data_IF_895182773146
#
_entry.id   IF_895182773146
#
_cell.length_a   1.000
_cell.length_b   1.000
_cell.length_c   1.000
_cell.angle_alpha   90.00
_cell.angle_beta   90.00
_cell.angle_gamma   90.00
#
_symmetry.space_group_name_H-M   'P 1'
#
loop_
_entity.id
_entity.type
_entity.pdbx_description
1 polymer ?
#
# COMPACT_ATOMS: atom_id res chain seq x y z
N UNK A 1 -14.00 13.90 -4.12
CA UNK A 1 -14.48 13.91 -2.39
C UNK A 1 -12.78 13.81 -2.07
N UNK A 2 -12.09 14.41 -1.67
CA UNK A 2 -10.66 13.64 -0.96
C UNK A 2 -10.72 12.48 0.12
N UNK A 3 -10.45 11.67 0.09
CA UNK A 3 -10.75 10.98 1.74
C UNK A 3 -9.64 10.93 2.59
N UNK A 4 -9.50 10.96 3.22
CA UNK A 4 -7.67 10.73 4.12
C UNK A 4 -7.65 9.00 4.34
N UNK A 5 -8.38 7.64 4.06
CA UNK A 5 -7.96 6.95 3.98
C UNK A 5 -7.75 6.41 2.50
N UNK A 6 -7.79 7.54 1.84
CA UNK A 6 -7.02 6.95 0.53
C UNK A 6 -6.23 7.85 0.09
N UNK A 7 -5.42 8.80 1.52
CA UNK A 7 -3.96 9.88 1.39
C UNK A 7 -4.23 11.17 0.32
N UNK A 8 -5.72 11.76 0.66
CA UNK A 8 -6.04 12.87 0.23
C UNK A 8 -7.24 12.60 -1.50
N UNK A 9 -6.68 11.25 -1.89
CA UNK A 9 -7.09 10.91 -3.41
C UNK A 9 -9.30 10.75 -3.24
N UNK A 10 -9.54 10.67 -4.02
CA UNK A 10 -11.11 9.88 -4.57
C UNK A 10 -10.49 8.73 -4.70
N UNK A 11 -11.90 7.72 -3.74
CA UNK A 11 -12.24 6.75 -4.02
C UNK A 11 -12.41 6.20 -5.44
N UNK A 12 -11.69 5.27 -5.31
CA UNK A 12 -11.87 4.01 -6.30
C UNK A 12 -13.10 3.68 -7.02
N UNK A 13 -13.69 3.76 -8.36
CA UNK A 13 -14.73 3.18 -8.75
C UNK A 13 -15.10 2.04 -8.53
N UNK A 14 -14.43 0.66 -8.64
CA UNK A 14 -14.26 -0.49 -8.58
C UNK A 14 -14.58 -0.84 -6.72
N UNK A 15 -13.89 0.33 -5.64
CA UNK A 15 -14.24 0.00 -4.22
C UNK A 15 -15.62 0.66 -4.33
N UNK A 16 -16.60 1.70 -4.63
CA UNK A 16 -17.51 2.49 -4.79
C UNK A 16 -18.34 0.77 -5.04
N UNK A 17 -18.34 0.41 -6.28
CA UNK A 17 -19.41 -0.59 -6.39
C UNK A 17 -19.35 -2.00 -5.47
N UNK A 18 -18.39 -2.05 -4.62
CA UNK A 18 -18.73 -3.27 -3.68
C UNK A 18 -19.26 -2.60 -2.37
N UNK A 19 -19.34 -1.04 -1.83
CA UNK A 19 -19.74 -0.48 -0.47
C UNK A 19 -21.29 -1.38 -0.48
N UNK A 20 -21.80 -0.87 -1.54
CA UNK A 20 -23.28 -1.31 -1.29
C UNK A 20 -23.47 -3.00 -1.04
N UNK A 21 -22.34 -3.34 -1.84
CA UNK A 21 -22.87 -5.17 -1.43
C UNK A 21 -22.34 -5.68 0.22
N UNK A 22 -21.73 -4.60 0.58
CA UNK A 22 -21.17 -5.13 2.79
C UNK A 22 -23.15 -4.84 3.44
N UNK A 23 -23.95 -4.07 2.56
CA UNK A 23 -25.21 -4.49 3.76
C UNK A 23 -25.86 -5.19 3.45
N UNK A 24 -25.74 -6.45 2.46
CA UNK A 24 -26.16 -7.45 2.43
C UNK A 24 -26.04 -8.57 2.87
N UNK A 25 -23.97 -8.40 3.32
CA UNK A 25 -23.56 -9.21 4.39
C UNK A 25 -23.93 -9.28 5.72
N UNK A 26 -24.84 -10.38 6.32
CA UNK A 26 -24.90 -10.56 7.69
C UNK A 26 -23.74 -10.18 8.66
N UNK A 27 -23.61 -9.45 9.90
CA UNK A 27 -23.27 -8.96 10.53
C UNK A 27 -22.07 -9.87 10.97
N UNK A 28 -22.58 -11.32 11.77
CA UNK A 28 -21.52 -12.36 11.98
C UNK A 28 -20.24 -12.38 11.00
N UNK A 29 -20.76 -12.87 9.47
CA UNK A 29 -19.80 -12.69 8.28
C UNK A 29 -19.01 -11.58 7.90
N UNK A 30 -19.68 -10.47 8.36
CA UNK A 30 -18.83 -9.07 7.89
C UNK A 30 -17.36 -9.01 9.14
N UNK A 31 -18.10 -9.51 10.39
CA UNK A 31 -16.70 -9.15 11.22
C UNK A 31 -16.02 -10.58 10.76
N UNK A 32 -16.38 -11.11 10.73
CA UNK A 32 -15.64 -12.73 9.93
C UNK A 32 -14.85 -11.99 9.32
N UNK A 33 -15.20 -11.53 8.24
CA UNK A 33 -14.51 -11.12 7.05
C UNK A 33 -13.57 -9.93 7.27
N UNK A 34 -13.60 -9.13 8.07
CA UNK A 34 -13.08 -7.96 8.86
C UNK A 34 -12.04 -8.61 9.59
N UNK A 35 -11.88 -9.85 9.95
CA UNK A 35 -10.85 -10.16 10.71
C UNK A 35 -9.73 -11.29 10.10
N UNK A 36 -10.71 -11.59 9.10
CA UNK A 36 -9.56 -12.66 8.00
C UNK A 36 -8.81 -11.97 6.99
N UNK A 37 -9.59 -10.55 6.79
CA UNK A 37 -8.79 -9.34 5.80
C UNK A 37 -8.23 -8.80 6.72
N UNK A 38 -7.96 -8.69 8.24
CA UNK A 38 -7.00 -8.36 8.90
C UNK A 38 -5.57 -9.28 8.78
N UNK A 39 -6.00 -10.30 9.43
CA UNK A 39 -5.30 -11.85 9.15
C UNK A 39 -4.24 -11.37 8.04
N UNK A 40 -4.75 -11.97 6.45
CA UNK A 40 -4.12 -11.71 5.84
C UNK A 40 -3.30 -10.47 4.99
N UNK A 41 -3.51 -9.55 5.62
CA UNK A 41 -2.75 -7.91 5.26
C UNK A 41 -1.33 -8.77 6.76
N UNK A 42 -1.28 -8.98 7.92
CA UNK A 42 -0.45 -9.19 8.92
C UNK A 42 0.22 -10.51 8.12
N UNK A 43 -0.21 -11.18 7.75
CA UNK A 43 0.52 -12.72 6.92
C UNK A 43 1.25 -12.36 5.40
N UNK A 44 0.79 -11.20 4.78
CA UNK A 44 1.21 -10.55 3.80
C UNK A 44 0.57 -12.05 2.62
N UNK A 45 -0.73 -12.29 3.00
CA UNK A 45 -0.82 -13.64 2.02
C UNK A 45 -2.15 -12.79 1.33
N UNK A 46 -2.25 -13.35 -0.50
CA UNK A 46 -3.01 -12.69 -1.30
C UNK A 46 -3.99 -13.83 -1.60
N UNK A 47 -4.05 -14.87 -1.25
CA UNK A 47 -5.05 -15.99 -1.48
C UNK A 47 -6.04 -16.71 -0.69
N UNK A 48 -7.24 -15.98 -1.01
CA UNK A 48 -8.46 -16.87 -0.02
C UNK A 48 -8.58 -18.63 -0.11
N UNK A 49 -8.24 -18.66 1.18
CA UNK A 49 -8.88 -20.85 0.79
C UNK A 49 -10.67 -20.72 1.18
N UNK A 50 -10.90 -22.08 0.14
CA UNK A 50 -12.50 -22.51 0.24
C UNK A 50 -13.18 -22.28 1.79
N UNK A 51 -12.24 -22.62 2.67
CA UNK A 51 -12.50 -22.81 4.01
C UNK A 51 -12.99 -21.69 4.82
N UNK A 52 -12.13 -20.83 4.11
CA UNK A 52 -12.17 -18.97 4.76
C UNK A 52 -13.99 -18.67 3.66
N UNK A 53 -13.46 -18.85 2.62
CA UNK A 53 -15.27 -18.01 1.82
C UNK A 53 -16.22 -18.78 2.25
N UNK A 54 -15.85 -20.60 2.55
CA UNK A 54 -17.29 -20.93 3.15
C UNK A 54 -17.53 -20.30 4.53
N UNK A 55 -16.72 -19.48 5.29
CA UNK A 55 -16.85 -19.69 7.13
C UNK A 55 -17.63 -17.97 6.53
N UNK A 56 -17.78 -17.30 5.50
CA UNK A 56 -18.64 -16.05 5.48
C UNK A 56 -20.19 -16.05 4.62
N UNK A 57 -19.87 -17.38 3.45
CA UNK A 57 -21.12 -17.29 2.92
C UNK A 57 -21.63 -18.25 3.37
N UNK A 58 -21.20 -19.21 4.51
CA UNK A 58 -22.36 -19.98 5.14
C UNK A 58 -23.75 -19.60 5.33
N UNK A 59 -23.87 -18.10 5.66
CA UNK A 59 -24.70 -17.46 6.33
C UNK A 59 -25.46 -16.63 5.20
N UNK A 60 -24.69 -16.26 4.38
CA UNK A 60 -25.53 -15.83 3.38
C UNK A 60 -25.72 -15.53 1.64
N UNK A 61 -26.77 -14.91 1.17
CA UNK A 61 -26.98 -15.28 -0.50
C UNK A 61 -25.85 -14.82 -1.52
N UNK A 62 -24.50 -14.28 -1.22
CA UNK A 62 -23.33 -13.64 -1.87
C UNK A 62 -22.65 -15.11 -2.84
N UNK A 63 -22.99 -14.92 -4.10
CA UNK A 63 -22.03 -15.96 -4.83
C UNK A 63 -20.39 -15.40 -4.53
N UNK A 64 -19.68 -16.76 -4.55
CA UNK A 64 -18.56 -16.76 -4.32
C UNK A 64 -17.35 -15.69 -5.25
N UNK A 65 -17.36 -15.09 -6.50
CA UNK A 65 -17.34 -14.00 -6.71
C UNK A 65 -17.12 -12.80 -6.58
N UNK A 66 -18.90 -12.11 -6.32
CA UNK A 66 -19.16 -11.33 -5.59
C UNK A 66 -18.41 -10.54 -3.85
N UNK A 67 -18.03 -11.89 -2.96
CA UNK A 67 -17.65 -11.75 -1.97
C UNK A 67 -16.47 -11.69 -2.42
N UNK A 68 -15.27 -12.48 -3.28
CA UNK A 68 -14.12 -12.13 -3.33
C UNK A 68 -13.93 -10.34 -3.89
N UNK A 69 -14.67 -10.29 -4.47
CA UNK A 69 -14.78 -8.53 -4.78
C UNK A 69 -14.59 -7.47 -3.68
N UNK A 70 -16.20 -8.08 -3.23
CA UNK A 70 -16.32 -7.26 -1.82
C UNK A 70 -14.81 -7.47 -0.34
N UNK A 71 -14.37 -8.41 -0.35
CA UNK A 71 -13.22 -8.36 0.23
C UNK A 71 -11.82 -8.21 0.20
N UNK A 72 -12.25 -8.25 -1.03
CA UNK A 72 -11.03 -7.32 -2.17
C UNK A 72 -10.98 -5.75 -2.16
N UNK A 73 -12.35 -4.89 -1.87
CA UNK A 73 -12.67 -3.60 -1.65
C UNK A 73 -12.28 -3.25 -0.02
N UNK A 74 -12.70 -4.21 1.25
CA UNK A 74 -12.51 -4.11 2.70
C UNK A 74 -10.85 -4.25 2.99
N UNK A 75 -10.23 -5.18 1.96
CA UNK A 75 -8.70 -5.28 2.35
C UNK A 75 -8.04 -4.25 1.89
N UNK A 76 -8.78 -3.61 0.93
CA UNK A 76 -8.12 -2.22 0.38
C UNK A 76 -8.64 -1.39 1.32
N UNK A 77 -9.92 -0.75 1.72
CA UNK A 77 -9.86 0.01 2.86
C UNK A 77 -8.75 -0.03 4.27
N UNK A 78 -9.15 -1.12 4.92
CA UNK A 78 -8.17 -1.60 5.72
C UNK A 78 -6.77 -1.28 5.38
N UNK A 79 -6.34 -1.86 4.48
CA UNK A 79 -4.68 -1.18 4.31
C UNK A 79 -4.34 -0.28 3.84
N UNK A 80 -5.15 1.29 3.07
CA UNK A 80 -4.85 2.48 3.02
C UNK A 80 -5.08 3.21 3.97
N UNK A 81 -6.31 2.92 5.13
CA UNK A 81 -6.65 3.36 6.27
C UNK A 81 -5.32 3.54 7.40
N UNK A 82 -4.97 2.26 7.36
CA UNK A 82 -3.63 1.65 8.13
C UNK A 82 -2.36 2.91 7.34
N UNK A 83 -2.33 2.76 6.12
CA UNK A 83 -1.06 3.06 5.81
C UNK A 83 -1.22 4.49 5.60
N UNK A 84 -1.94 5.15 5.70
CA UNK A 84 -2.23 6.57 5.72
C UNK A 84 -2.29 7.62 7.38
N UNK A 85 -2.82 6.16 8.28
CA UNK A 85 -2.86 7.09 9.35
C UNK A 85 -4.36 7.78 9.78
N UNK A 86 -5.42 7.33 8.76
CA UNK A 86 -6.90 7.43 9.06
C UNK A 86 -7.15 6.91 10.28
N UNK A 87 -7.63 8.17 11.44
CA UNK A 87 -8.06 8.29 12.61
C UNK A 87 -8.95 6.65 12.59
N UNK A 88 -9.80 6.10 12.81
CA UNK A 88 -10.99 5.28 13.00
C UNK A 88 -12.31 6.49 12.78
N UNK A 89 -12.06 7.35 13.85
CA UNK A 89 -13.65 7.59 13.75
C UNK A 89 -13.59 9.01 12.49
N UNK A 90 -12.66 9.15 11.49
CA UNK A 90 -12.65 9.98 10.20
C UNK A 90 -13.20 8.53 9.27
N UNK A 91 -12.04 7.40 9.43
CA UNK A 91 -12.68 6.40 8.55
C UNK A 91 -14.07 6.68 8.80
N UNK A 92 -15.02 6.06 9.66
CA UNK A 92 -16.46 5.75 10.23
C UNK A 92 -16.97 7.08 9.41
N UNK A 93 -16.78 7.99 9.52
CA UNK A 93 -17.16 9.21 8.65
C UNK A 93 -16.81 9.38 7.33
N UNK A 94 -16.19 8.87 6.37
CA UNK A 94 -16.16 8.88 5.17
C UNK A 94 -16.49 7.64 4.43
N UNK A 95 -16.92 6.29 5.55
CA UNK A 95 -17.18 5.17 4.83
C UNK A 95 -19.03 5.51 4.98
N UNK A 96 -19.41 6.17 5.84
CA UNK A 96 -21.08 6.56 5.96
C UNK A 96 -21.20 7.48 4.52
N UNK A 97 -20.29 8.39 4.34
CA UNK A 97 -20.25 9.36 2.88
C UNK A 97 -20.38 8.56 2.09
N UNK A 98 -19.41 7.85 1.58
CA UNK A 98 -19.84 6.50 0.53
C UNK A 98 -20.74 5.70 0.62
N UNK A 99 -21.50 5.19 1.23
CA UNK A 99 -22.80 4.67 1.26
C UNK A 99 -22.80 3.71 2.04
N UNK A 100 -22.18 3.07 2.66
CA UNK A 100 -21.65 2.09 3.61
C UNK A 100 -23.02 2.28 5.13
N UNK A 101 -23.54 0.97 4.83
CA UNK A 101 -24.81 1.27 5.92
C UNK A 101 -24.13 1.43 7.54
N UNK A 102 -25.25 2.21 8.36
CA UNK A 102 -24.66 2.54 9.90
C UNK A 102 -24.13 1.55 10.78
N UNK A 103 -24.93 0.50 10.60
CA UNK A 103 -24.76 -0.97 11.15
C UNK A 103 -23.48 -1.28 10.68
N UNK A 104 -22.42 -1.36 9.70
CA UNK A 104 -21.72 -1.93 8.94
C UNK A 104 -20.76 -1.27 9.56
N UNK A 105 -20.55 -0.05 9.28
CA UNK A 105 -19.36 1.05 9.20
C UNK A 105 -19.15 1.15 11.19
N UNK A 106 -20.20 0.99 12.09
CA UNK A 106 -19.82 1.07 13.44
C UNK A 106 -19.10 -0.71 13.76
N UNK A 107 -19.31 -2.07 13.37
CA UNK A 107 -18.49 -2.53 12.76
C UNK A 107 -17.03 -2.53 12.42
N UNK A 108 -17.32 -2.10 10.75
CA UNK A 108 -15.60 -2.06 10.89
C UNK A 108 -14.43 -1.03 12.02
N UNK A 109 -15.15 0.01 12.37
CA UNK A 109 -14.67 1.07 13.09
C UNK A 109 -13.78 0.49 14.40
N UNK A 110 -14.51 -0.48 15.09
CA UNK A 110 -14.66 -1.19 15.90
C UNK A 110 -13.71 -2.07 15.63
N UNK A 111 -13.54 -2.92 14.48
CA UNK A 111 -12.22 -3.79 14.29
C UNK A 111 -11.16 -3.13 14.19
N UNK A 112 -11.02 -2.08 13.10
CA UNK A 112 -9.95 -1.05 12.53
C UNK A 112 -9.20 -0.91 14.01
N UNK A 113 -10.29 0.55 14.64
CA UNK A 113 -9.53 0.64 15.90
C UNK A 113 -8.85 -0.47 16.75
N UNK A 114 -9.12 -1.21 16.87
CA UNK A 114 -8.65 -2.72 17.71
C UNK A 114 -7.38 -2.81 16.95
N UNK A 115 -6.90 -2.84 15.82
CA UNK A 115 -5.65 -3.64 14.62
C UNK A 115 -5.26 -2.00 13.99
N UNK A 116 -5.47 -1.27 14.13
CA UNK A 116 -4.98 -0.08 13.23
C UNK A 116 -2.91 -0.08 13.37
N UNK A 117 -2.95 -0.07 14.55
CA UNK A 117 -1.24 -0.05 14.75
C UNK A 117 -0.77 -1.17 14.75
N UNK A 118 -0.95 -2.30 14.96
CA UNK A 118 -0.52 -3.44 14.57
C UNK A 118 -0.32 -3.65 12.85
N UNK A 119 -1.44 -3.28 12.27
CA UNK A 119 -1.23 -3.31 10.58
C UNK A 119 -0.53 -2.59 9.96
N UNK A 120 -0.89 -1.32 11.17
CA UNK A 120 0.45 -0.13 10.45
C UNK A 120 2.09 -0.44 10.42
N UNK A 121 2.26 -0.99 11.76
CA UNK A 121 3.54 -1.58 11.54
C UNK A 121 3.87 -3.01 10.60
N UNK A 122 3.54 -3.52 10.28
CA UNK A 122 3.77 -4.55 9.39
C UNK A 122 3.42 -4.03 7.89
N UNK A 123 2.26 -2.85 7.75
CA UNK A 123 2.57 -2.80 6.42
C UNK A 123 3.41 -1.91 5.82
N UNK A 124 3.97 -1.22 6.73
CA UNK A 124 4.92 -0.30 6.68
C UNK A 124 6.38 -1.26 6.31
N UNK A 125 6.63 -2.19 7.44
CA UNK A 125 7.64 -2.96 6.91
C UNK A 125 7.60 -3.88 5.66
N UNK A 126 6.43 -4.26 5.21
CA UNK A 126 6.13 -4.75 3.94
C UNK A 126 6.06 -3.76 2.69
N UNK A 127 6.33 -2.07 3.05
CA UNK A 127 5.95 -1.24 1.71
C UNK A 127 7.32 -2.10 1.05
N UNK A 128 7.30 -2.34 -0.28
CA UNK A 128 8.53 -2.49 -1.25
C UNK A 128 9.55 -1.19 -1.47
N UNK A 129 10.38 -1.11 -0.56
CA UNK A 129 11.92 0.09 -0.16
C UNK A 129 12.60 -0.58 -1.75
N UNK A 130 12.22 0.15 -2.61
CA UNK A 130 13.56 -0.07 -3.73
C UNK A 130 14.99 -0.14 -2.74
N UNK A 131 15.61 -1.10 -3.40
CA UNK A 131 17.02 -1.12 -2.63
C UNK A 131 17.36 -1.00 -2.69
N UNK A 132 18.64 -0.49 -1.34
CA UNK A 132 18.96 0.60 -1.53
C UNK A 132 20.64 0.35 -2.09
N UNK A 133 20.64 1.69 -3.30
CA UNK A 133 22.07 1.64 -3.84
C UNK A 133 23.18 2.47 -3.33
N UNK A 134 24.02 1.31 -2.87
CA UNK A 134 25.21 1.98 -2.50
C UNK A 134 26.52 1.44 -3.50
N UNK A 135 27.23 2.97 -3.58
CA UNK A 135 28.34 3.13 -4.45
C UNK A 135 29.65 2.01 -3.92
N UNK A 136 29.94 1.12 -4.33
CA UNK A 136 30.80 -0.02 -4.22
C UNK A 136 32.39 0.25 -5.15
N UNK A 137 32.55 0.29 -6.40
CA UNK A 137 34.08 1.34 -6.70
C UNK A 137 33.95 2.19 -7.75
N UNK A 138 34.73 2.48 -7.83
CA UNK A 138 34.98 4.12 -8.61
C UNK A 138 36.14 3.45 -9.81
N UNK A 139 36.12 3.08 -11.32
CA UNK A 139 37.12 2.68 -11.89
C UNK A 139 37.48 3.53 -13.16
N UNK A 140 38.10 4.62 -13.22
CA UNK A 140 38.79 5.61 -14.43
C UNK A 140 39.23 4.24 -15.80
N UNK A 141 38.86 4.72 -17.02
CA UNK A 141 39.60 3.92 -17.41
C UNK A 141 39.23 5.41 -19.26
N UNK A 142 40.31 5.58 -19.84
CA UNK A 142 40.14 6.39 -20.95
C UNK A 142 39.99 5.28 -22.30
N UNK A 143 39.07 5.73 -22.81
CA UNK A 143 38.82 5.37 -24.27
C UNK A 143 38.75 6.07 -25.47
N UNK A 144 39.43 6.38 -26.21
CA UNK A 144 39.39 7.05 -27.53
C UNK A 144 38.83 8.73 -27.07
N UNK A 145 40.20 9.07 -26.22
CA UNK A 145 40.67 9.97 -25.62
C UNK A 145 39.61 11.29 -25.08
N UNK A 146 38.51 10.12 -24.39
CA UNK A 146 37.43 10.59 -23.16
C UNK A 146 38.25 9.53 -21.91
N UNK A 147 37.81 10.65 -20.95
CA UNK A 147 38.17 9.68 -19.34
C UNK A 147 36.25 9.33 -19.03
N UNK A 148 36.30 7.94 -19.04
CA UNK A 148 35.10 7.45 -18.97
C UNK A 148 35.76 6.75 -17.29
N UNK A 149 34.16 6.95 -16.53
CA UNK A 149 34.34 6.44 -15.16
C UNK A 149 33.40 5.07 -14.94
N UNK A 150 33.54 3.87 -14.48
CA UNK A 150 33.01 3.16 -14.32
C UNK A 150 32.60 3.27 -12.71
N UNK A 151 31.56 3.80 -12.62
CA UNK A 151 31.01 2.90 -11.46
C UNK A 151 29.95 1.60 -10.91
N UNK A 152 30.61 1.05 -10.20
CA UNK A 152 30.09 -0.45 -9.62
C UNK A 152 28.72 0.13 -8.45
N UNK A 153 27.10 -0.32 -8.74
CA UNK A 153 26.70 0.26 -7.51
C UNK A 153 26.39 -0.87 -6.89
N UNK A 154 26.11 -1.12 -5.59
CA UNK A 154 24.99 -2.82 -5.38
C UNK A 154 23.62 -2.18 -4.72
N UNK A 155 22.86 -3.37 -4.96
CA UNK A 155 21.54 -3.27 -4.42
C UNK A 155 21.62 -3.97 -2.77
N UNK A 156 20.68 -3.45 -2.22
CA UNK A 156 20.45 -4.20 -1.00
C UNK A 156 20.44 -5.58 -0.63
N UNK A 157 19.36 -5.96 -1.87
CA UNK A 157 19.23 -7.26 -2.58
C UNK A 157 20.16 -8.37 -3.15
N UNK A 158 21.72 -7.61 -3.14
CA UNK A 158 22.67 -8.00 -3.52
C UNK A 158 22.91 -8.21 -5.26
N UNK A 159 22.55 -7.83 -5.92
CA UNK A 159 22.43 -6.79 -7.43
C UNK A 159 23.49 -6.18 -7.48
N UNK A 160 23.64 -6.17 -8.88
CA UNK A 160 25.19 -5.10 -9.44
C UNK A 160 24.80 -4.55 -10.58
N UNK A 161 24.76 -3.11 -10.46
CA UNK A 161 24.86 -2.49 -11.55
C UNK A 161 26.21 -1.90 -11.87
N UNK A 162 26.63 -1.79 -13.09
CA UNK A 162 27.45 -1.05 -13.80
C UNK A 162 27.00 0.32 -14.41
N UNK A 163 27.39 1.29 -14.21
CA UNK A 163 27.33 2.24 -15.21
C UNK A 163 28.97 2.87 -15.62
N UNK A 164 29.02 3.64 -16.96
CA UNK A 164 29.97 3.71 -18.07
C UNK A 164 29.55 5.21 -18.36
N UNK A 165 29.89 6.06 -17.29
CA UNK A 165 29.29 7.37 -17.96
C UNK A 165 30.97 8.22 -18.07
N UNK A 166 30.75 8.82 -19.46
CA UNK A 166 31.53 10.06 -19.42
C UNK A 166 31.95 11.56 -18.55
N UNK A 167 32.46 12.34 -18.57
CA UNK A 167 32.41 13.54 -17.57
C UNK A 167 31.19 14.33 -17.59
N UNK A 168 30.72 14.48 -18.59
CA UNK A 168 29.43 15.16 -19.33
C UNK A 168 28.46 14.73 -18.77
N UNK A 169 28.28 13.32 -18.67
CA UNK A 169 26.80 12.07 -18.19
C UNK A 169 27.15 12.57 -17.00
N UNK A 170 28.23 12.25 -16.30
CA UNK A 170 28.84 12.16 -14.87
C UNK A 170 28.05 13.49 -14.26
N UNK A 171 28.31 14.90 -14.63
CA UNK A 171 28.18 16.22 -14.16
C UNK A 171 26.42 16.09 -14.27
N UNK A 172 25.92 15.80 -15.32
CA UNK A 172 23.98 15.39 -15.47
C UNK A 172 23.58 15.35 -14.36
N UNK A 173 24.20 13.77 -14.19
CA UNK A 173 23.70 12.62 -13.15
C UNK A 173 23.87 13.18 -12.08
N UNK A 174 24.59 14.00 -11.36
CA UNK A 174 25.23 14.43 -10.16
C UNK A 174 23.90 15.45 -10.09
N UNK A 175 23.40 16.72 -11.06
CA UNK A 175 22.91 17.50 -10.71
C UNK A 175 21.35 17.25 -11.19
N UNK A 176 20.71 16.34 -11.40
CA UNK A 176 19.70 15.57 -11.70
C UNK A 176 19.70 14.69 -9.75
N UNK A 177 20.56 13.99 -9.48
CA UNK A 177 20.21 13.73 -8.09
C UNK A 177 19.96 14.97 -7.16
N UNK A 178 20.36 15.70 -7.12
CA UNK A 178 20.51 16.84 -6.52
C UNK A 178 19.01 17.77 -6.60
N UNK A 179 18.64 17.90 -7.54
CA UNK A 179 17.25 18.30 -7.77
C UNK A 179 16.78 17.17 -7.39
N UNK A 180 16.47 15.79 -7.26
CA UNK A 180 15.78 14.78 -6.40
C UNK A 180 15.63 14.91 -5.29
N UNK A 181 17.06 14.83 -4.60
CA UNK A 181 17.15 15.41 -3.29
C UNK A 181 16.63 16.50 -2.78
N UNK A 182 16.49 18.16 -3.36
CA UNK A 182 15.98 19.00 -2.54
C UNK A 182 14.44 18.89 -2.85
N UNK A 183 13.92 18.28 -3.69
CA UNK A 183 12.63 17.81 -4.22
C UNK A 183 11.71 17.13 -3.09
N UNK A 184 12.67 16.07 -2.65
CA UNK A 184 12.20 15.01 -1.76
C UNK A 184 12.91 16.26 0.10
N UNK A 185 13.27 16.74 0.08
CA UNK A 185 13.29 17.68 1.02
C UNK A 185 12.29 18.62 1.37
N UNK A 186 11.92 19.34 0.51
CA UNK A 186 10.63 20.07 0.56
C UNK A 186 9.10 19.21 1.41
N UNK A 187 9.39 17.71 0.92
CA UNK A 187 7.75 16.93 1.22
C UNK A 187 8.54 16.56 2.54
N UNK A 188 9.80 16.33 2.67
CA UNK A 188 10.26 15.85 4.44
C UNK A 188 9.59 16.74 5.71
N UNK A 189 9.91 17.81 4.98
CA UNK A 189 9.69 19.08 5.94
C UNK A 189 8.47 19.49 5.93
N UNK A 190 7.04 19.46 5.40
CA UNK A 190 6.01 19.61 4.78
C UNK A 190 5.03 18.37 5.50
N UNK A 191 5.70 17.76 6.23
CA UNK A 191 4.96 16.59 6.96
C UNK A 191 5.66 16.64 8.54
#
# INVERSE_FOLDING_TARGET
MRFRFNGGLDCPDWVLTQIAAFTDIPSESFKTGCNLIVHHLKSNSTHWTESELSSITASGPLDVRALKAALAALSFIFEKASKYECVAKDLEAEMLQLGMSTERVKELREIYEGCHEELRRVLIKNFPKEPSLSLVDVAAKEVANKQIQRLTVKTSDGNSLQLALDNDQLTKLKSELELALSTFDYFAEST
#
